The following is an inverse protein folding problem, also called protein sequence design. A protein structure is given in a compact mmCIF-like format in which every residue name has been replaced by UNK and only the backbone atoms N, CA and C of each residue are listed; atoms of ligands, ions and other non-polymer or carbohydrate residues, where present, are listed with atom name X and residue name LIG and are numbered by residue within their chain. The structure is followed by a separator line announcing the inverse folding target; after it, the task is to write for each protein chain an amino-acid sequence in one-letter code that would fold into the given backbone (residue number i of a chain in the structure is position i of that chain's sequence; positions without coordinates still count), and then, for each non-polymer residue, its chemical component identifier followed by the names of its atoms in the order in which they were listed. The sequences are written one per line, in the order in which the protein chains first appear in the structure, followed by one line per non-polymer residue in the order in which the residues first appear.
data_IF_526206587264
#
_entry.id   IF_526206587264
#
_cell.length_a   1.000
_cell.length_b   1.000
_cell.length_c   1.000
_cell.angle_alpha   90.00
_cell.angle_beta   90.00
_cell.angle_gamma   90.00
#
_symmetry.space_group_name_H-M   'P 1'
#
loop_
_entity.id
_entity.type
_entity.pdbx_description
1 polymer ?
#
# COMPACT_ATOMS: atom_id res chain seq x y z
N UNK A 1 -5.51 65.39 7.50
CA UNK A 1 -6.48 66.44 6.59
C UNK A 1 -5.97 66.64 5.90
N UNK A 2 -6.94 67.00 4.71
CA UNK A 2 -7.87 65.95 4.15
C UNK A 2 -8.52 65.29 2.77
N UNK A 3 -9.10 64.61 2.86
CA UNK A 3 -9.80 64.12 1.08
C UNK A 3 -10.55 63.08 1.09
N UNK A 4 -11.72 62.97 1.36
CA UNK A 4 -12.72 62.21 1.39
C UNK A 4 -13.24 62.18 -0.27
N UNK A 5 -13.14 61.15 -0.42
CA UNK A 5 -13.61 60.61 -1.99
C UNK A 5 -15.14 59.66 -1.83
N UNK A 6 -15.92 59.66 -1.41
CA UNK A 6 -17.36 58.61 -1.38
C UNK A 6 -17.36 58.55 -3.09
N UNK A 7 -17.69 57.59 -3.90
CA UNK A 7 -18.65 57.07 -5.28
C UNK A 7 -19.74 56.43 -4.84
N UNK A 8 -20.83 56.95 -5.07
CA UNK A 8 -22.11 56.55 -4.85
C UNK A 8 -23.08 55.22 -6.01
N UNK A 9 -23.45 54.37 -5.25
CA UNK A 9 -24.14 53.25 -5.73
C UNK A 9 -25.23 53.49 -6.51
N UNK A 10 -25.90 53.87 -7.69
CA UNK A 10 -26.99 53.85 -8.64
C UNK A 10 -27.39 52.34 -9.40
N UNK A 11 -29.08 52.49 -8.65
CA UNK A 11 -29.51 50.82 -9.47
C UNK A 11 -30.11 51.22 -10.76
N UNK A 12 -29.83 49.91 -11.39
CA UNK A 12 -30.58 50.03 -12.42
C UNK A 12 -32.22 48.75 -12.72
N UNK A 13 -32.44 49.86 -13.54
CA UNK A 13 -34.18 49.19 -14.01
C UNK A 13 -34.52 48.21 -14.50
N UNK A 14 -35.52 47.46 -14.41
CA UNK A 14 -35.81 46.28 -14.93
C UNK A 14 -36.72 46.36 -16.37
N UNK A 15 -36.20 45.44 -17.29
CA UNK A 15 -36.53 45.83 -18.41
C UNK A 15 -37.46 44.97 -19.02
N UNK A 16 -38.71 45.05 -19.55
CA UNK A 16 -39.83 44.70 -19.76
C UNK A 16 -40.18 43.26 -20.90
N UNK A 17 -40.36 42.41 -20.07
CA UNK A 17 -41.17 40.90 -21.19
C UNK A 17 -41.85 41.60 -21.86
N UNK A 18 -41.26 40.86 -23.33
CA UNK A 18 -41.77 40.77 -24.37
C UNK A 18 -42.83 39.85 -24.70
N UNK A 19 -44.22 39.84 -24.70
CA UNK A 19 -44.99 38.52 -24.78
C UNK A 19 -45.06 38.44 -26.65
N UNK A 20 -44.46 36.57 -26.91
CA UNK A 20 -44.27 36.28 -28.30
C UNK A 20 -45.59 35.21 -28.16
N UNK A 21 -46.31 35.76 -28.62
CA UNK A 21 -47.93 34.37 -29.09
C UNK A 21 -47.13 33.18 -29.70
N UNK A 22 -47.86 31.87 -29.30
CA UNK A 22 -47.24 30.92 -29.67
C UNK A 22 -48.25 30.72 -31.07
N UNK A 23 -47.34 30.14 -32.09
CA UNK A 23 -48.13 29.49 -33.48
C UNK A 23 -47.92 28.07 -33.32
N UNK A 24 -49.40 27.05 -33.01
CA UNK A 24 -50.10 25.74 -33.10
C UNK A 24 -49.72 25.47 -34.18
N UNK A 25 -48.77 24.81 -34.60
CA UNK A 25 -48.44 23.71 -35.52
C UNK A 25 -49.04 22.58 -35.68
N UNK A 26 -49.43 21.54 -37.03
CA UNK A 26 -50.31 20.67 -36.59
C UNK A 26 -49.71 19.34 -36.03
N UNK A 27 -50.70 18.51 -35.47
CA UNK A 27 -50.28 17.33 -34.61
C UNK A 27 -49.47 16.49 -35.59
N UNK A 28 -48.82 15.93 -35.38
CA UNK A 28 -47.96 14.23 -35.88
C UNK A 28 -48.34 13.34 -35.00
N UNK A 29 -49.03 12.18 -35.63
CA UNK A 29 -49.05 11.07 -35.11
C UNK A 29 -47.99 10.11 -34.52
N UNK A 30 -47.72 9.59 -33.59
CA UNK A 30 -46.80 8.92 -32.90
C UNK A 30 -46.52 7.52 -33.97
N UNK A 31 -45.03 8.05 -34.69
CA UNK A 31 -44.63 6.39 -35.43
C UNK A 31 -44.08 5.91 -34.39
N UNK A 32 -44.40 4.38 -34.33
CA UNK A 32 -44.43 2.98 -33.73
C UNK A 32 -42.63 3.19 -33.62
N UNK A 33 -42.03 3.55 -32.16
CA UNK A 33 -40.58 3.13 -32.58
C UNK A 33 -40.36 1.65 -32.09
N UNK A 34 -39.94 0.92 -33.27
CA UNK A 34 -39.40 -0.06 -34.01
C UNK A 34 -38.06 0.01 -32.67
N UNK A 35 -38.02 -1.21 -31.74
CA UNK A 35 -37.00 -1.50 -30.90
C UNK A 35 -35.80 -2.27 -31.87
N UNK A 36 -34.76 -1.47 -32.37
CA UNK A 36 -33.65 -2.31 -32.65
C UNK A 36 -33.10 -2.36 -31.47
N UNK A 37 -32.91 -3.49 -30.77
CA UNK A 37 -32.18 -4.24 -29.67
C UNK A 37 -30.38 -4.14 -31.16
N UNK A 38 -29.88 -3.57 -30.60
CA UNK A 38 -28.18 -3.74 -30.88
C UNK A 38 -27.94 -4.90 -30.05
N UNK A 39 -28.09 -5.92 -31.34
CA UNK A 39 -26.90 -6.98 -30.95
C UNK A 39 -25.23 -6.42 -30.77
N UNK A 40 -25.32 -6.57 -29.53
CA UNK A 40 -23.66 -5.94 -29.29
C UNK A 40 -23.12 -7.53 -29.13
N UNK A 41 -22.10 -8.12 -29.59
CA UNK A 41 -21.29 -9.08 -29.60
C UNK A 41 -20.56 -9.35 -27.93
N UNK A 42 -21.68 -9.66 -27.48
CA UNK A 42 -21.19 -10.34 -26.20
C UNK A 42 -19.70 -10.58 -26.10
N UNK A 43 -18.91 -9.66 -25.56
CA UNK A 43 -17.29 -9.48 -25.34
C UNK A 43 -17.53 -11.33 -24.68
N UNK A 44 -16.28 -11.92 -25.25
CA UNK A 44 -16.02 -13.25 -24.27
C UNK A 44 -16.11 -13.13 -22.91
N UNK A 45 -16.65 -13.85 -22.11
CA UNK A 45 -16.69 -13.72 -20.80
C UNK A 45 -15.02 -14.34 -20.55
N UNK A 46 -14.56 -13.57 -19.95
CA UNK A 46 -13.18 -13.55 -19.60
C UNK A 46 -13.43 -14.56 -18.22
N UNK A 47 -12.98 -15.75 -18.58
CA UNK A 47 -12.99 -16.61 -17.43
C UNK A 47 -11.95 -16.22 -16.42
N UNK A 48 -12.73 -15.48 -15.48
CA UNK A 48 -12.05 -14.52 -14.08
C UNK A 48 -11.76 -16.03 -13.14
N UNK A 49 -10.35 -16.16 -13.19
CA UNK A 49 -9.91 -16.56 -12.28
C UNK A 49 -10.47 -16.75 -10.82
N UNK A 50 -10.85 -17.45 -9.79
CA UNK A 50 -11.47 -17.03 -8.82
C UNK A 50 -10.57 -15.98 -7.85
N UNK A 51 -11.44 -14.74 -7.54
CA UNK A 51 -10.53 -13.82 -6.46
C UNK A 51 -9.76 -14.67 -6.00
N UNK A 52 -8.73 -14.38 -5.27
CA UNK A 52 -7.72 -15.31 -4.71
C UNK A 52 -7.07 -15.60 -5.07
N UNK A 53 -6.69 -16.45 -6.40
CA UNK A 53 -5.84 -17.80 -7.11
C UNK A 53 -4.56 -16.90 -7.51
N UNK A 54 -4.23 -15.22 -7.05
CA UNK A 54 -3.15 -15.08 -7.88
C UNK A 54 -2.37 -15.54 -7.40
N UNK A 55 -1.25 -15.95 -8.02
CA UNK A 55 0.21 -16.28 -7.48
C UNK A 55 0.83 -15.63 -6.27
N UNK A 56 1.41 -16.33 -5.44
CA UNK A 56 1.77 -15.15 -4.15
C UNK A 56 2.96 -16.41 -3.58
N UNK A 57 3.47 -17.42 -4.11
CA UNK A 57 4.59 -17.92 -3.94
C UNK A 57 6.00 -17.61 -3.68
N UNK A 58 5.84 -16.88 -4.43
CA UNK A 58 7.38 -15.82 -4.84
C UNK A 58 7.93 -14.83 -3.37
N UNK A 59 5.90 -14.75 -2.75
CA UNK A 59 6.59 -13.81 -1.84
C UNK A 59 6.12 -14.61 -0.12
N UNK A 60 5.26 -15.74 -0.35
CA UNK A 60 4.90 -16.54 0.80
C UNK A 60 4.95 -18.34 0.83
N UNK A 61 6.02 -18.19 2.00
CA UNK A 61 6.47 -19.83 1.76
C UNK A 61 5.27 -20.84 1.70
N UNK A 62 5.42 -22.50 1.87
CA UNK A 62 4.63 -22.99 2.01
C UNK A 62 3.90 -23.40 3.08
N UNK A 63 3.98 -22.64 4.02
CA UNK A 63 3.53 -22.50 5.23
C UNK A 63 2.31 -21.83 5.26
N UNK A 64 2.11 -20.73 4.38
CA UNK A 64 1.36 -19.72 4.45
C UNK A 64 2.08 -18.33 5.30
N UNK A 65 2.96 -18.15 5.58
CA UNK A 65 3.55 -16.96 6.21
C UNK A 65 5.42 -16.46 5.31
N UNK A 66 5.59 -15.00 5.03
CA UNK A 66 6.42 -14.59 4.66
C UNK A 66 7.59 -13.49 5.45
N UNK A 67 8.82 -13.11 5.69
CA UNK A 67 9.46 -12.52 5.42
C UNK A 67 9.64 -11.44 4.49
N UNK A 68 9.59 -10.25 4.58
CA UNK A 68 9.76 -8.97 3.48
C UNK A 68 10.57 -8.27 4.33
N UNK A 69 11.53 -7.83 3.67
CA UNK A 69 12.15 -7.08 4.12
C UNK A 69 12.20 -5.29 3.15
N UNK A 70 11.66 -4.33 3.84
CA UNK A 70 11.63 -3.47 3.03
C UNK A 70 12.51 -2.38 2.96
N UNK A 71 13.15 -1.90 1.62
CA UNK A 71 14.10 -1.63 1.56
C UNK A 71 13.52 -0.14 0.18
N UNK A 72 12.70 -0.04 0.71
CA UNK A 72 11.91 1.39 -0.12
C UNK A 72 12.28 2.80 0.44
N UNK A 73 13.06 2.98 1.30
CA UNK A 73 13.20 4.24 2.34
C UNK A 73 13.72 5.20 1.54
N UNK A 74 14.97 5.14 0.74
CA UNK A 74 15.03 5.60 -0.15
C UNK A 74 14.63 6.65 -0.96
N UNK A 75 13.30 5.81 -1.10
CA UNK A 75 11.72 7.51 -1.67
C UNK A 75 11.73 8.48 -0.54
N UNK A 76 11.25 7.95 0.70
CA UNK A 76 11.51 9.16 1.58
C UNK A 76 12.74 9.96 2.23
N UNK A 77 13.79 8.50 2.77
CA UNK A 77 15.01 9.64 2.80
C UNK A 77 16.35 9.59 2.44
N UNK A 78 16.46 9.37 1.46
CA UNK A 78 17.18 9.21 0.12
C UNK A 78 18.35 8.73 0.75
N UNK A 79 19.86 8.68 0.51
CA UNK A 79 20.92 7.55 1.28
C UNK A 79 20.63 7.92 2.70
N UNK A 80 19.97 7.01 3.43
CA UNK A 80 19.52 6.67 4.97
C UNK A 80 20.50 6.24 5.59
N UNK A 81 21.20 6.20 6.70
CA UNK A 81 21.85 5.16 7.90
C UNK A 81 21.50 3.57 7.42
N UNK A 82 22.56 2.84 6.62
CA UNK A 82 22.47 1.27 6.40
C UNK A 82 22.12 0.75 4.87
N UNK A 83 21.51 2.22 4.34
CA UNK A 83 20.93 2.15 3.00
C UNK A 83 21.72 3.27 2.18
N UNK A 84 22.64 3.55 2.53
CA UNK A 84 23.88 4.55 1.66
C UNK A 84 24.50 4.05 0.31
N UNK A 85 24.50 2.67 0.32
CA UNK A 85 24.87 1.20 -0.29
C UNK A 85 24.16 0.45 -0.87
N UNK A 86 22.84 0.53 -1.27
CA UNK A 86 21.94 -0.24 -1.74
C UNK A 86 22.38 -1.77 -1.86
N UNK A 87 23.00 -1.98 -3.07
CA UNK A 87 23.50 -3.28 -3.50
C UNK A 87 24.22 -4.16 -2.78
N UNK A 88 25.18 -3.52 -1.71
CA UNK A 88 25.39 -4.17 -0.28
C UNK A 88 24.52 -4.22 0.73
N UNK A 89 23.47 -3.32 0.95
CA UNK A 89 22.54 -3.46 1.77
C UNK A 89 21.36 -5.21 1.46
N UNK A 90 21.26 -4.95 0.11
CA UNK A 90 20.27 -6.06 -0.36
C UNK A 90 21.09 -7.77 -0.50
N UNK A 91 21.91 -7.38 -1.31
CA UNK A 91 23.30 -9.04 -0.79
C UNK A 91 23.07 -8.93 0.24
N UNK A 92 23.12 -8.44 1.60
CA UNK A 92 23.44 -8.52 3.04
C UNK A 92 21.90 -9.50 3.52
N UNK A 93 21.30 -8.41 3.29
CA UNK A 93 19.71 -8.93 3.95
C UNK A 93 19.00 -10.10 2.89
N UNK A 94 19.30 -10.21 1.36
CA UNK A 94 19.19 -11.63 1.14
C UNK A 94 19.96 -12.87 1.55
N UNK A 95 21.23 -12.75 2.05
CA UNK A 95 21.99 -13.77 1.95
C UNK A 95 21.38 -14.35 3.72
N UNK A 96 20.70 -13.33 4.25
CA UNK A 96 19.64 -14.12 5.46
C UNK A 96 18.49 -14.54 5.31
N UNK A 97 18.31 -14.90 3.88
CA UNK A 97 17.22 -15.78 3.49
C UNK A 97 15.97 -15.32 4.02
N UNK A 98 15.07 -14.15 3.39
CA UNK A 98 14.11 -13.20 3.54
C UNK A 98 13.27 -14.20 2.38
N UNK A 99 11.70 -14.23 2.29
CA UNK A 99 11.09 -14.38 1.04
C UNK A 99 10.83 -13.48 0.32
N UNK A 100 10.73 -12.38 0.32
CA UNK A 100 10.62 -11.11 -0.09
C UNK A 100 11.77 -9.32 -0.16
N UNK A 101 11.79 -9.56 -0.73
CA UNK A 101 11.67 -8.01 -0.94
C UNK A 101 10.67 -6.63 -1.25
N UNK A 102 10.55 -5.49 -0.47
CA UNK A 102 9.69 -4.98 -0.98
C UNK A 102 11.10 -3.52 -1.69
N UNK A 103 10.71 -3.08 -2.66
CA UNK A 103 11.69 -1.65 -2.93
C UNK A 103 11.26 -0.61 -3.94
N UNK A 104 12.15 -0.08 -4.13
CA UNK A 104 11.63 1.34 -5.05
C UNK A 104 11.91 0.59 -6.38
N UNK A 105 11.26 1.39 -7.82
CA UNK A 105 11.73 1.07 -8.90
C UNK A 105 12.95 1.39 -9.60
N UNK A 106 14.10 2.22 -9.18
CA UNK A 106 15.18 2.48 -9.03
C UNK A 106 15.57 1.24 -8.53
N UNK A 107 15.99 1.01 -7.71
CA UNK A 107 16.74 0.04 -6.80
C UNK A 107 16.76 -1.31 -7.53
N UNK A 108 15.19 -1.90 -8.10
CA UNK A 108 14.75 -2.85 -8.61
C UNK A 108 15.55 -3.01 -10.07
N UNK A 109 15.57 -1.98 -10.68
CA UNK A 109 15.98 -1.73 -11.97
C UNK A 109 17.72 -1.97 -12.06
N UNK A 110 18.58 -1.22 -11.31
CA UNK A 110 20.26 -1.03 -11.02
C UNK A 110 20.19 -2.82 -10.21
N UNK A 111 19.71 -3.27 -9.54
CA UNK A 111 20.30 -4.04 -8.34
C UNK A 111 19.35 -5.45 -8.51
N UNK A 112 19.02 -5.53 -10.30
CA UNK A 112 18.04 -6.93 -10.24
C UNK A 112 18.86 -8.22 -10.20
N UNK A 113 20.32 -8.02 -9.93
CA UNK A 113 20.84 -9.41 -9.66
C UNK A 113 20.78 -9.84 -8.84
N UNK A 114 20.96 -9.17 -7.75
CA UNK A 114 20.98 -9.25 -6.03
C UNK A 114 20.07 -9.69 -5.99
N UNK A 115 18.46 -9.31 -6.40
CA UNK A 115 16.89 -9.42 -6.07
C UNK A 115 16.86 -10.56 -6.47
N UNK A 116 17.30 -11.24 -7.70
CA UNK A 116 16.62 -12.16 -7.94
C UNK A 116 16.31 -13.69 -7.27
N UNK A 117 17.19 -13.99 -5.75
CA UNK A 117 17.12 -15.08 -5.59
C UNK A 117 15.59 -14.62 -4.38
N UNK A 118 14.69 -13.80 -4.38
CA UNK A 118 14.25 -13.62 -3.68
C UNK A 118 12.87 -12.96 -4.19
N UNK A 119 11.07 -12.98 -3.73
CA UNK A 119 10.23 -12.34 -4.32
C UNK A 119 10.19 -11.12 -4.31
N UNK A 120 9.90 -10.47 -5.96
CA UNK A 120 10.39 -8.64 -5.99
C UNK A 120 8.89 -7.78 -5.53
N UNK A 121 8.62 -7.26 -4.41
CA UNK A 121 7.53 -6.53 -4.85
C UNK A 121 7.89 -4.77 -5.13
N UNK A 122 7.15 -4.10 -5.75
CA UNK A 122 7.32 -2.71 -6.26
C UNK A 122 6.73 -2.10 -5.28
N UNK A 123 7.07 -0.78 -4.85
CA UNK A 123 6.36 0.16 -4.33
C UNK A 123 5.72 0.85 -6.01
N UNK A 124 4.40 1.18 -5.39
CA UNK A 124 4.14 1.78 -7.03
C UNK A 124 3.73 3.71 -6.11
N UNK A 125 3.96 3.54 -5.44
CA UNK A 125 3.33 5.05 -4.81
C UNK A 125 4.53 5.49 -3.94
N UNK A 126 4.17 6.62 -3.53
CA UNK A 126 5.26 7.47 -2.54
C UNK A 126 4.85 8.55 -1.89
N UNK A 127 5.30 8.92 -0.82
CA UNK A 127 4.83 9.98 0.09
C UNK A 127 5.80 11.72 -0.26
N UNK A 128 5.34 12.26 0.39
CA UNK A 128 7.04 13.22 0.46
C UNK A 128 8.02 13.01 1.05
N UNK A 129 9.47 13.56 0.28
CA UNK A 129 10.60 12.97 0.96
C UNK A 129 10.29 13.80 2.30
N UNK A 130 11.70 13.63 3.15
CA UNK A 130 11.84 14.41 4.26
C UNK A 130 12.59 15.93 3.89
N UNK A 131 13.01 16.11 2.18
CA UNK A 131 13.09 17.57 2.18
C UNK A 131 12.08 18.44 2.44
N UNK A 132 10.71 18.10 2.32
CA UNK A 132 9.11 18.86 2.38
C UNK A 132 8.90 18.54 3.67
N UNK A 133 7.45 19.41 4.24
CA UNK A 133 6.71 18.94 4.79
C UNK A 133 6.26 17.49 5.41
N UNK A 134 6.15 16.49 6.13
CA UNK A 134 6.15 15.43 6.15
C UNK A 134 4.46 14.96 6.64
N UNK A 135 4.11 15.99 7.29
CA UNK A 135 2.32 16.31 8.27
C UNK A 135 1.68 16.34 6.62
N UNK A 136 2.10 16.93 5.90
CA UNK A 136 1.19 17.10 4.24
C UNK A 136 1.57 16.27 3.39
N UNK A 137 1.83 15.38 3.71
CA UNK A 137 2.23 14.28 2.62
C UNK A 137 0.85 13.51 2.11
N UNK A 138 0.76 14.09 0.94
CA UNK A 138 -0.17 13.37 -0.27
C UNK A 138 0.74 12.30 -0.80
N UNK A 139 0.37 11.37 -0.63
CA UNK A 139 0.64 9.66 -1.36
C UNK A 139 -0.03 10.12 -2.63
N UNK A 140 1.57 9.86 -3.65
CA UNK A 140 0.94 9.93 -5.44
C UNK A 140 1.80 8.42 -5.72
N UNK A 141 0.62 8.06 -6.87
CA UNK A 141 0.99 7.02 -7.47
C UNK A 141 1.99 7.36 -8.38
N UNK A 142 3.16 6.92 -8.78
CA UNK A 142 4.49 6.95 -9.34
C UNK A 142 4.61 6.13 -10.51
N UNK A 143 3.89 4.50 -9.79
CA UNK A 143 4.72 3.42 -10.95
C UNK A 143 3.47 2.34 -11.24
N UNK A 144 3.32 1.94 -12.55
CA UNK A 144 1.98 1.23 -12.64
C UNK A 144 2.63 -0.06 -12.74
N UNK A 145 1.06 -1.22 -13.18
CA UNK A 145 1.29 -2.44 -13.66
C UNK A 145 2.40 -2.51 -14.70
N UNK A 146 2.67 -1.83 -15.31
CA UNK A 146 3.58 -2.12 -16.80
C UNK A 146 4.82 -1.81 -16.08
N UNK A 147 5.10 -0.89 -14.98
CA UNK A 147 6.89 -0.48 -14.92
C UNK A 147 6.57 -1.92 -13.87
N UNK A 148 5.89 -2.19 -12.76
CA UNK A 148 6.02 -3.62 -12.10
C UNK A 148 6.31 -4.95 -12.57
N UNK A 149 5.77 -5.19 -14.12
CA UNK A 149 5.50 -6.13 -15.07
C UNK A 149 7.41 -5.84 -15.74
N UNK A 150 7.60 -4.46 -16.37
CA UNK A 150 8.80 -4.33 -16.76
C UNK A 150 9.80 -4.76 -15.65
N UNK A 151 9.95 -4.47 -14.35
CA UNK A 151 10.75 -4.79 -12.65
C UNK A 151 11.06 -5.81 -13.02
N UNK A 152 10.50 -6.88 -13.72
CA UNK A 152 9.72 -8.47 -13.37
C UNK A 152 9.18 -8.55 -11.78
N UNK A 153 8.35 -7.44 -11.38
CA UNK A 153 7.76 -7.68 -9.88
C UNK A 153 6.74 -9.27 -9.74
N UNK A 154 6.85 -9.23 -8.77
CA UNK A 154 6.05 -10.34 -8.48
C UNK A 154 4.37 -10.23 -7.43
N UNK A 155 4.65 -8.88 -6.90
CA UNK A 155 3.98 -7.85 -6.52
C UNK A 155 3.75 -6.72 -6.67
N UNK A 156 2.22 -5.72 -6.32
CA UNK A 156 2.97 -4.24 -6.38
C UNK A 156 2.32 -4.01 -4.64
N UNK A 157 3.17 -2.99 -4.18
CA UNK A 157 2.31 -1.92 -2.55
C UNK A 157 1.88 -0.90 -3.00
N UNK A 158 1.02 -0.77 -2.33
CA UNK A 158 0.13 0.94 -2.45
C UNK A 158 0.21 1.11 -0.88
N UNK A 159 0.21 2.17 -0.21
CA UNK A 159 0.05 2.40 0.77
C UNK A 159 -1.48 3.20 1.03
N UNK A 160 -2.26 3.11 1.93
CA UNK A 160 -3.75 3.90 1.68
C UNK A 160 -3.53 4.51 3.60
N UNK A 161 -4.20 5.75 3.60
CA UNK A 161 -3.93 6.27 5.14
C UNK A 161 -5.22 6.62 5.62
N UNK A 162 -6.23 5.89 5.99
CA UNK A 162 -7.49 5.82 6.19
C UNK A 162 -7.63 6.59 7.87
N UNK A 163 -8.80 7.74 7.75
CA UNK A 163 -8.69 8.34 9.07
C UNK A 163 -7.82 9.65 8.54
N UNK A 164 -7.16 9.84 7.82
CA UNK A 164 -6.25 10.97 7.32
C UNK A 164 -6.74 12.05 6.65
N UNK A 165 -6.18 13.28 6.33
CA UNK A 165 -6.60 14.31 5.18
C UNK A 165 -6.82 13.58 4.07
N UNK A 166 -5.51 12.64 3.66
CA UNK A 166 -5.61 11.71 2.27
C UNK A 166 -6.07 10.82 2.41
N UNK A 167 -7.47 10.53 3.14
CA UNK A 167 -8.16 9.27 2.83
C UNK A 167 -8.23 8.81 1.49
N UNK A 168 -9.37 9.63 0.94
CA UNK A 168 -9.78 9.47 0.08
C UNK A 168 -9.29 9.48 -1.66
N UNK A 169 -8.44 10.09 -1.21
CA UNK A 169 -6.64 10.07 -2.54
C UNK A 169 -6.45 8.87 -2.34
N UNK A 170 -5.36 8.34 -1.44
CA UNK A 170 -5.22 7.62 -0.90
C UNK A 170 -5.59 6.39 -1.18
N UNK A 171 -6.99 6.00 -0.59
CA UNK A 171 -7.61 4.88 -1.15
C UNK A 171 -8.04 4.22 -2.55
N UNK A 172 -8.54 5.63 -3.50
CA UNK A 172 -8.89 5.98 -4.67
C UNK A 172 -7.21 5.42 -5.42
N UNK A 173 -6.16 5.78 -4.91
CA UNK A 173 -5.44 4.89 -5.53
C UNK A 173 -5.22 3.91 -5.63
N UNK A 174 -5.58 2.97 -4.70
CA UNK A 174 -5.10 1.83 -4.23
C UNK A 174 -6.23 0.73 -4.76
N UNK A 175 -7.77 1.16 -4.50
CA UNK A 175 -8.71 0.74 -5.68
C UNK A 175 -8.16 0.86 -6.95
N UNK A 176 -7.92 1.88 -7.76
CA UNK A 176 -7.17 1.81 -8.66
C UNK A 176 -6.05 1.08 -9.41
N UNK A 177 -4.87 0.73 -9.02
CA UNK A 177 -4.08 -0.06 -8.71
C UNK A 177 -4.42 -1.65 -8.69
N UNK A 178 -5.37 -1.93 -7.78
CA UNK A 178 -5.92 -3.04 -7.73
C UNK A 178 -6.51 -3.52 -8.80
N UNK A 179 -7.61 -2.54 -9.66
CA UNK A 179 -8.33 -3.21 -10.51
C UNK A 179 -7.14 -2.92 -11.85
N UNK A 180 -6.40 -2.78 -11.87
CA UNK A 180 -5.39 -2.42 -13.04
C UNK A 180 -4.30 -3.44 -12.76
N UNK A 181 -3.68 -4.39 -11.48
CA UNK A 181 -2.95 -5.31 -11.36
C UNK A 181 -3.16 -6.40 -11.57
N UNK A 182 -4.77 -6.74 -11.12
CA UNK A 182 -5.85 -7.83 -10.97
C UNK A 182 -5.85 -8.46 -12.66
N UNK A 183 -5.86 -6.93 -13.90
CA UNK A 183 -6.23 -7.22 -15.11
C UNK A 183 -4.91 -7.88 -15.88
N UNK A 184 -3.61 -7.93 -14.89
CA UNK A 184 -2.39 -8.63 -15.28
C UNK A 184 -2.10 -9.75 -14.58
N UNK A 185 -3.10 -10.34 -13.30
CA UNK A 185 -2.97 -11.19 -12.42
C UNK A 185 -1.63 -10.98 -11.48
N UNK A 186 -1.39 -9.88 -11.29
CA UNK A 186 -0.30 -9.12 -10.06
C UNK A 186 -0.87 -8.84 -8.78
N UNK A 187 -0.72 -9.53 -7.85
CA UNK A 187 -0.94 -9.67 -6.50
C UNK A 187 -1.06 -7.78 -6.19
N UNK A 188 -1.63 -7.23 -5.29
CA UNK A 188 -1.39 -6.31 -4.51
C UNK A 188 -1.47 -6.26 -2.83
N UNK A 189 -0.40 -5.61 -2.43
CA UNK A 189 -0.15 -5.76 -0.98
C UNK A 189 -0.97 -4.30 -0.69
N UNK A 190 -1.36 -3.93 -0.04
CA UNK A 190 -1.93 -2.89 0.60
C UNK A 190 -1.44 -2.41 1.86
N UNK A 191 -0.65 -1.39 1.89
CA UNK A 191 0.06 -1.22 3.26
C UNK A 191 -1.29 -0.13 3.82
N UNK A 192 -1.79 -0.53 4.90
CA UNK A 192 -2.87 0.02 5.23
C UNK A 192 -2.43 1.24 7.09
N UNK A 193 -2.06 1.98 6.92
CA UNK A 193 -1.73 3.08 7.99
C UNK A 193 -2.98 3.99 8.34
N UNK A 194 -3.55 3.83 9.28
CA UNK A 194 -4.49 4.38 10.50
C UNK A 194 -4.19 6.13 10.30
N UNK A 195 -4.56 6.78 10.13
CA UNK A 195 -4.09 7.96 10.46
C UNK A 195 -2.57 9.16 9.75
N UNK A 196 -2.34 7.80 9.10
CA UNK A 196 -0.94 7.98 8.50
C UNK A 196 0.59 7.69 9.36
N UNK A 197 1.49 8.09 8.95
CA UNK A 197 3.10 7.44 9.47
C UNK A 197 3.14 8.05 10.73
N UNK A 198 2.82 9.48 11.13
CA UNK A 198 2.95 10.27 11.93
C UNK A 198 1.46 10.38 12.99
N UNK A 199 0.50 9.42 12.81
CA UNK A 199 -0.67 9.44 13.45
C UNK A 199 -0.53 9.58 15.08
N UNK A 200 -1.50 9.91 15.78
CA UNK A 200 -1.36 9.37 17.29
C UNK A 200 -1.68 8.38 17.69
N UNK A 201 -1.38 8.25 18.85
CA UNK A 201 -1.48 6.72 19.44
C UNK A 201 -2.79 5.66 18.89
N UNK A 202 -4.21 6.61 19.57
CA UNK A 202 -5.21 6.01 18.97
C UNK A 202 -5.17 5.24 17.89
N UNK A 203 -4.67 6.05 16.73
CA UNK A 203 -4.82 5.19 15.50
C UNK A 203 -3.82 4.20 15.20
N UNK A 204 -2.91 3.70 16.29
CA UNK A 204 -2.45 2.39 16.83
C UNK A 204 -2.95 1.51 17.19
N UNK A 205 -4.39 1.98 18.40
CA UNK A 205 -5.43 0.86 19.06
C UNK A 205 -5.76 -0.07 17.70
N UNK A 206 -5.76 -1.55 18.70
CA UNK A 206 -6.26 -2.70 17.90
C UNK A 206 -7.37 -2.36 16.97
N UNK A 207 -8.58 -1.60 17.05
CA UNK A 207 -10.05 -1.84 16.38
C UNK A 207 -9.31 -0.85 15.21
N UNK A 208 -8.49 0.67 15.38
CA UNK A 208 -8.30 1.16 14.15
C UNK A 208 -7.33 0.83 13.19
N UNK A 209 -6.65 -0.45 13.65
CA UNK A 209 -5.52 -1.06 12.83
C UNK A 209 -6.79 -2.12 12.14
N UNK A 210 -7.55 -2.65 13.01
CA UNK A 210 -8.56 -3.47 12.67
C UNK A 210 -9.78 -3.51 11.40
N UNK A 211 -9.88 -2.02 11.68
CA UNK A 211 -10.41 -1.02 10.35
C UNK A 211 -9.79 -1.04 9.52
N UNK A 212 -8.82 -0.77 9.48
CA UNK A 212 -7.89 -0.45 8.38
C UNK A 212 -7.69 -1.60 7.25
N UNK A 213 -7.18 -2.51 8.33
CA UNK A 213 -7.20 -3.78 7.64
C UNK A 213 -8.25 -4.62 6.93
N UNK A 214 -9.06 -4.55 7.90
CA UNK A 214 -10.35 -4.75 6.92
C UNK A 214 -11.10 -4.14 5.47
N UNK A 215 -10.93 -2.69 5.77
CA UNK A 215 -11.08 -1.62 4.74
C UNK A 215 -10.10 -2.08 3.21
N UNK A 216 -8.75 -2.06 3.65
CA UNK A 216 -7.60 -3.03 2.27
C UNK A 216 -8.32 -3.97 1.60
N UNK A 217 -8.79 -5.12 2.64
CA UNK A 217 -9.06 -6.48 2.59
C UNK A 217 -10.81 -6.29 0.90
N UNK A 218 -11.33 -5.68 1.96
CA UNK A 218 -12.55 -5.37 1.09
C UNK A 218 -13.18 -3.91 -0.41
N UNK A 219 -11.41 -3.95 -0.57
CA UNK A 219 -10.90 -2.93 -1.76
C UNK A 219 -10.59 -3.87 -2.17
N UNK A 220 -10.46 -5.15 -2.27
CA UNK A 220 -9.71 -6.16 -2.77
C UNK A 220 -8.08 -7.13 -3.04
N UNK A 221 -7.37 -6.38 -1.96
CA UNK A 221 -6.36 -6.28 -1.23
C UNK A 221 -6.07 -8.04 -1.41
N UNK A 222 -5.00 -8.69 -2.21
CA UNK A 222 -4.27 -9.63 -2.04
C UNK A 222 -4.17 -10.02 -0.37
N UNK A 223 -3.09 -9.09 0.59
CA UNK A 223 -2.80 -9.51 1.46
C UNK A 223 -2.49 -7.52 2.58
N UNK A 224 -2.40 -7.66 3.70
CA UNK A 224 -2.20 -6.60 4.38
C UNK A 224 -1.27 -6.27 4.61
N UNK A 225 -0.36 -4.49 5.13
CA UNK A 225 1.12 -4.75 6.03
C UNK A 225 0.38 -3.54 6.72
N UNK A 226 0.03 -3.98 7.55
CA UNK A 226 -0.25 -3.20 8.82
C UNK A 226 0.43 -2.77 9.98
N UNK A 227 0.84 -1.45 11.23
CA UNK A 227 1.31 -1.46 11.96
C UNK A 227 0.89 -2.86 13.14
N UNK A 228 2.00 -3.16 13.67
CA UNK A 228 1.63 -3.65 15.24
C UNK A 228 1.42 -3.35 16.09
N UNK A 229 0.22 -4.03 16.64
CA UNK A 229 -0.63 -3.57 18.29
C UNK A 229 -0.91 -4.57 19.13
N UNK A 230 -1.06 -4.02 19.92
CA UNK A 230 -0.93 -4.81 21.75
C UNK A 230 -1.85 -6.30 21.54
N UNK A 231 -3.26 -6.20 20.71
CA UNK A 231 -4.00 -7.33 20.89
C UNK A 231 -4.10 -7.70 19.14
N UNK A 232 -3.23 -7.93 18.39
CA UNK A 232 -2.84 -8.07 17.39
C UNK A 232 -4.31 -9.56 16.63
N UNK A 233 -4.41 -10.28 17.66
CA UNK A 233 -5.91 -11.19 17.39
C UNK A 233 -6.99 -10.39 17.11
N UNK A 234 -7.14 -9.18 17.40
CA UNK A 234 -8.34 -8.39 16.55
C UNK A 234 -8.30 -8.27 14.90
N UNK A 235 -7.17 -8.07 15.14
CA UNK A 235 -6.84 -7.72 13.63
C UNK A 235 -6.83 -8.74 12.58
N UNK A 236 -6.39 -9.77 12.51
CA UNK A 236 -6.31 -11.12 11.85
C UNK A 236 -7.69 -11.44 12.19
N UNK A 237 -8.62 -11.68 13.15
CA UNK A 237 -9.29 -12.22 13.14
C UNK A 237 -10.53 -11.33 12.00
N UNK A 238 -10.75 -9.62 11.66
CA UNK A 238 -11.05 -8.84 11.35
C UNK A 238 -11.00 -8.96 9.64
N UNK A 239 -10.34 -10.00 8.94
CA UNK A 239 -9.85 -9.84 7.67
C UNK A 239 -10.10 -10.69 7.20
N UNK A 240 -9.90 -10.98 5.91
CA UNK A 240 -10.11 -12.67 5.40
C UNK A 240 -9.20 -12.63 3.75
N UNK A 241 -8.25 -11.85 4.55
CA UNK A 241 -6.83 -12.04 3.56
C UNK A 241 -5.57 -11.65 4.51
N UNK A 242 -4.44 -12.94 4.14
CA UNK A 242 -3.22 -12.36 5.24
C UNK A 242 -2.80 -10.63 5.49
N UNK A 243 -2.56 -10.61 7.03
CA UNK A 243 -1.60 -9.50 7.54
C UNK A 243 -0.51 -9.83 7.59
N UNK A 244 0.51 -8.90 7.11
CA UNK A 244 2.10 -9.00 7.79
C UNK A 244 2.37 -7.65 8.68
N UNK A 245 2.60 -7.57 9.57
CA UNK A 245 3.09 -6.79 10.23
C UNK A 245 4.47 -5.63 9.67
N UNK A 246 4.33 -4.33 10.13
CA UNK A 246 5.12 -3.29 9.74
C UNK A 246 6.23 -2.88 10.84
N UNK A 247 7.39 -2.43 10.50
CA UNK A 247 8.47 -2.58 11.50
C UNK A 247 8.75 -1.69 12.29
N UNK A 248 7.89 -0.44 11.67
CA UNK A 248 7.76 1.00 12.13
C UNK A 248 9.23 1.21 12.98
N UNK A 249 9.17 2.52 13.21
CA UNK A 249 10.91 3.01 13.93
C UNK A 249 11.72 1.68 14.54
N UNK A 250 12.88 2.28 14.28
CA UNK A 250 13.89 1.39 14.73
C UNK A 250 13.78 1.05 16.37
N UNK A 251 13.57 -0.13 16.42
CA UNK A 251 13.52 -0.54 18.37
C UNK A 251 14.97 -0.84 18.31
N UNK A 252 15.06 -1.39 19.34
CA UNK A 252 15.90 -3.05 20.36
C UNK A 252 15.59 -4.10 19.39
N UNK A 253 16.66 -4.87 19.01
CA UNK A 253 16.84 -6.34 18.40
C UNK A 253 15.42 -7.27 18.74
N UNK A 254 16.22 -7.17 20.41
CA UNK A 254 14.83 -7.83 21.42
C UNK A 254 13.46 -7.67 21.22
N UNK A 255 13.14 -6.02 21.20
CA UNK A 255 11.91 -5.66 21.40
C UNK A 255 11.17 -6.33 20.08
N UNK A 256 12.28 -5.70 18.91
CA UNK A 256 11.51 -6.31 17.37
C UNK A 256 11.45 -7.68 17.37
N UNK A 257 12.20 -8.89 17.42
CA UNK A 257 11.74 -9.92 17.97
C UNK A 257 10.61 -10.49 18.74
N UNK A 258 10.44 -9.67 19.81
CA UNK A 258 9.46 -10.52 20.71
C UNK A 258 8.05 -9.75 19.72
N UNK A 259 8.07 -8.59 19.26
CA UNK A 259 6.68 -7.96 19.00
C UNK A 259 6.25 -9.09 17.20
N UNK A 260 7.42 -9.02 16.70
CA UNK A 260 6.94 -10.20 15.35
C UNK A 260 6.68 -11.77 15.98
N UNK A 261 7.45 -12.37 17.04
CA UNK A 261 7.00 -13.15 17.73
C UNK A 261 5.33 -13.15 18.28
N UNK A 262 5.15 -12.02 18.97
CA UNK A 262 3.59 -11.91 19.49
C UNK A 262 2.80 -11.97 18.53
N UNK A 263 3.27 -11.12 17.25
CA UNK A 263 1.74 -11.10 16.05
C UNK A 263 1.64 -12.05 15.09
N UNK A 264 2.65 -13.10 15.08
CA UNK A 264 3.01 -14.40 14.63
C UNK A 264 1.55 -15.43 15.74
N UNK A 265 1.89 -15.57 16.93
CA UNK A 265 1.58 -16.36 17.53
C UNK A 265 -0.27 -15.38 17.93
N UNK A 266 -0.49 -14.22 17.66
CA UNK A 266 -1.56 -13.64 17.24
C UNK A 266 -2.32 -13.88 15.70
N UNK A 267 -2.25 -14.66 14.94
CA UNK A 267 -1.75 -14.85 13.64
C UNK A 267 -1.65 -14.15 12.41
N UNK A 268 -0.92 -13.29 12.69
CA UNK A 268 -0.29 -12.31 11.28
C UNK A 268 0.45 -13.23 10.50
N UNK A 269 0.70 -13.40 9.23
CA UNK A 269 0.79 -14.05 8.73
C UNK A 269 2.68 -14.15 7.80
N UNK A 270 3.01 -13.51 8.71
CA UNK A 270 4.37 -12.41 8.52
C UNK A 270 4.66 -11.41 9.30
N UNK A 271 5.60 -10.67 8.36
CA UNK A 271 6.39 -9.51 8.51
C UNK A 271 6.64 -8.71 7.10
N UNK A 272 6.66 -7.50 7.09
CA UNK A 272 7.13 -6.30 6.15
C UNK A 272 7.88 -5.18 7.08
N UNK A 273 9.01 -5.48 7.23
CA UNK A 273 10.01 -4.65 8.17
C UNK A 273 11.21 -3.68 7.47
N UNK A 274 11.97 -2.99 7.51
CA UNK A 274 13.10 -1.83 6.88
C UNK A 274 14.06 -1.89 7.90
N UNK A 275 14.04 -0.68 8.41
CA UNK A 275 14.72 0.36 9.61
C UNK A 275 15.32 -1.20 10.59
N UNK A 276 14.53 -1.76 11.06
CA UNK A 276 14.98 -2.86 12.15
C UNK A 276 16.12 -3.78 11.25
N UNK A 277 16.09 -4.47 10.40
CA UNK A 277 16.81 -5.15 9.35
C UNK A 277 18.37 -4.32 9.06
N UNK A 278 18.03 -3.62 8.03
CA UNK A 278 19.33 -2.90 7.27
C UNK A 278 19.68 -1.82 8.04
N UNK A 279 19.27 -1.39 9.00
CA UNK A 279 20.18 -0.49 10.27
C UNK A 279 20.34 -1.65 11.36
N UNK A 280 20.22 -2.49 11.48
CA UNK A 280 20.86 -3.10 12.44
C UNK A 280 22.27 -3.49 12.03
N UNK A 281 23.76 -3.66 13.06
CA UNK A 281 25.18 -3.86 13.26
C UNK A 281 25.13 -5.35 12.13
N UNK A 282 24.52 -6.23 11.95
CA UNK A 282 24.44 -7.39 11.12
C UNK A 282 23.28 -7.77 10.43
N UNK A 283 22.95 -7.21 9.29
CA UNK A 283 21.44 -7.54 9.01
C UNK A 283 21.29 -8.85 8.07
N UNK A 284 22.52 -10.01 7.83
CA UNK A 284 22.37 -10.85 7.53
C UNK A 284 21.70 -11.69 8.86
N UNK A 285 22.23 -11.56 9.43
CA UNK A 285 21.87 -12.25 11.09
C UNK A 285 20.71 -11.73 11.16
N UNK A 286 20.13 -10.24 11.71
CA UNK A 286 18.98 -10.37 11.75
C UNK A 286 18.10 -10.46 11.07
N UNK A 287 18.13 -10.48 9.87
CA UNK A 287 17.11 -11.18 8.59
C UNK A 287 16.99 -12.49 8.97
N UNK A 288 18.07 -13.87 9.32
CA UNK A 288 17.85 -14.58 9.76
C UNK A 288 17.44 -14.96 11.41
N UNK A 289 17.50 -14.21 11.62
CA UNK A 289 16.63 -14.66 13.31
C UNK A 289 14.97 -14.03 13.09
N UNK A 290 14.50 -12.66 12.18
CA UNK A 290 13.35 -12.92 11.80
C UNK A 290 12.85 -14.13 10.83
N UNK A 291 13.82 -14.91 10.16
CA UNK A 291 13.40 -15.72 9.53
C UNK A 291 12.94 -17.06 10.59
N UNK A 292 14.14 -17.19 11.50
CA UNK A 292 13.63 -18.41 12.29
C UNK A 292 12.15 -17.89 13.01
N UNK A 293 11.96 -16.55 13.58
CA UNK A 293 10.72 -16.52 14.39
C UNK A 293 9.99 -16.98 13.50
N UNK A 294 9.48 -16.52 12.37
CA UNK A 294 8.81 -16.65 11.30
C UNK A 294 8.35 -18.03 10.82
N UNK A 295 9.49 -18.31 10.49
CA UNK A 295 8.86 -19.58 9.42
C UNK A 295 9.36 -21.11 10.69
N UNK A 296 10.56 -21.14 11.83
CA UNK A 296 10.45 -22.03 12.30
C UNK A 296 10.22 -21.87 13.91
N UNK A 297 9.15 -20.49 14.63
CA UNK A 297 8.75 -20.55 15.60
C UNK A 297 9.63 -20.27 16.59
N UNK A 298 10.97 -19.91 16.44
CA UNK A 298 11.95 -19.77 17.34
C UNK A 298 11.72 -18.98 18.59
N UNK A 299 11.35 -19.20 19.41
CA UNK A 299 11.78 -18.23 20.83
C UNK A 299 12.89 -16.95 20.37
N UNK A 300 12.45 -15.63 21.39
CA UNK A 300 13.16 -14.32 20.79
C UNK A 300 14.48 -14.72 21.93
N UNK A 301 15.07 -15.70 22.60
CA UNK A 301 15.76 -15.86 23.01
C UNK A 301 16.77 -16.88 22.20
N UNK A 302 16.21 -17.58 21.39
CA UNK A 302 16.90 -18.45 20.19
C UNK A 302 16.95 -17.26 18.88
N UNK A 303 16.09 -16.50 18.81
CA UNK A 303 16.47 -15.86 18.09
C UNK A 303 17.40 -14.46 18.33
N UNK A 304 17.75 -14.32 19.49
CA UNK A 304 18.80 -13.30 19.84
C UNK A 304 19.94 -14.10 19.88
N UNK A 305 20.23 -15.54 20.15
CA UNK A 305 21.78 -15.73 20.11
C UNK A 305 21.84 -16.07 18.22
N UNK A 306 20.85 -16.52 17.56
CA UNK A 306 21.59 -15.85 16.42
C UNK A 306 22.24 -14.45 15.79
N UNK A 307 21.71 -13.40 16.62
CA UNK A 307 22.38 -12.15 16.10
C UNK A 307 24.19 -12.64 16.91
N UNK A 308 24.60 -13.28 18.04
CA UNK A 308 26.11 -13.20 18.66
C UNK A 308 27.01 -14.09 17.92
N UNK A 309 26.06 -14.85 17.11
CA UNK A 309 27.09 -15.85 16.25
C UNK A 309 27.58 -15.62 15.09
#
# INVERSE_FOLDING_TARGET
MPGRGRATCSPAQPERRAHRRAVVGPRREPRRAGRLVADHPRRPALASAPMGSRDLSRIFGPDGRTVIIALDHGLIDGPCPGFERPGETISAVVAGGPDAVLTSYGVAQNFAAELDPVGLILRSDGAVSNLGSPSTGSVGRFFGVEDALRAGADALAVTALPGSASEADTLHNLARTIGEAHGSDLPVMAEMVPGGFDSPPDMRAPDAVAFAARLGAEMGADFIKAPYSADFARVTSSTFVPVVILGGSKGSEAATLANIRAAVDAGAAGVAMGRNVFQSDNPTAMTRAVVAVVHAGATVEEALAILEG
#
